data_IF_586276135647
#
_entry.id   IF_586276135647
#
_cell.length_a   1.000
_cell.length_b   1.000
_cell.length_c   1.000
_cell.angle_alpha   90.00
_cell.angle_beta   90.00
_cell.angle_gamma   90.00
#
_symmetry.space_group_name_H-M   'P 1'
#
loop_
_entity.id
_entity.type
_entity.pdbx_description
1 polymer ?
#
# COMPACT_ATOMS: atom_id res chain seq x y z
N UNK A 1 -16.78 3.98 -13.09
CA UNK A 1 -15.75 4.49 -13.10
C UNK A 1 -15.68 5.94 -12.56
N UNK A 2 -14.68 6.58 -11.73
CA UNK A 2 -14.97 7.65 -11.36
C UNK A 2 -15.20 8.51 -12.60
N UNK A 3 -15.74 9.16 -13.42
CA UNK A 3 -15.22 9.73 -13.93
C UNK A 3 -15.19 11.67 -13.53
N UNK A 4 -13.94 11.95 -13.60
CA UNK A 4 -13.78 13.34 -13.51
C UNK A 4 -12.48 13.63 -13.61
N UNK A 5 -11.54 13.07 -15.01
CA UNK A 5 -10.30 14.17 -15.10
C UNK A 5 -10.72 15.47 -15.18
N UNK A 6 -9.98 16.19 -14.31
CA UNK A 6 -9.60 17.15 -14.36
C UNK A 6 -8.98 18.05 -15.43
N UNK A 7 -9.02 18.83 -16.24
CA UNK A 7 -8.47 19.02 -17.57
C UNK A 7 -6.35 19.48 -16.90
N UNK A 8 -6.45 19.66 -15.77
CA UNK A 8 -5.39 19.90 -15.27
C UNK A 8 -4.65 18.07 -14.86
N UNK A 9 -3.94 18.13 -15.49
CA UNK A 9 -2.97 16.70 -14.63
C UNK A 9 -2.03 16.94 -13.59
N UNK A 10 -1.88 16.11 -12.44
CA UNK A 10 -1.05 16.01 -11.24
C UNK A 10 0.26 15.63 -11.62
N UNK A 11 0.62 16.82 -11.48
CA UNK A 11 2.35 16.56 -11.56
C UNK A 11 3.20 16.17 -10.39
N UNK A 12 3.53 15.08 -10.75
CA UNK A 12 4.39 14.00 -9.85
C UNK A 12 6.17 14.33 -9.71
N UNK A 13 6.40 14.66 -8.90
CA UNK A 13 7.75 14.23 -8.08
C UNK A 13 7.88 12.96 -7.68
N UNK A 14 9.26 12.66 -7.94
CA UNK A 14 9.85 10.81 -7.62
C UNK A 14 11.34 10.90 -6.86
N UNK A 15 10.97 10.67 -5.45
CA UNK A 15 12.05 10.09 -4.51
C UNK A 15 12.46 9.07 -5.07
N UNK A 16 13.73 8.58 -5.61
CA UNK A 16 13.95 7.02 -5.83
C UNK A 16 13.46 7.18 -6.70
N UNK A 17 13.30 7.67 -8.23
CA UNK A 17 13.32 7.48 -9.36
C UNK A 17 13.90 6.12 -10.42
N UNK A 18 15.27 6.21 -9.53
CA UNK A 18 16.20 5.22 -10.36
C UNK A 18 16.11 3.73 -9.70
N UNK A 19 15.34 3.70 -8.69
CA UNK A 19 14.77 2.60 -7.80
C UNK A 19 13.65 1.79 -8.58
N UNK A 20 13.38 0.37 -8.80
CA UNK A 20 12.34 -0.52 -9.43
C UNK A 20 11.25 0.21 -9.78
N UNK A 21 10.92 0.84 -8.05
CA UNK A 21 9.21 1.43 -7.55
C UNK A 21 9.12 2.81 -8.82
N UNK A 22 10.42 3.35 -8.81
CA UNK A 22 10.26 4.65 -9.57
C UNK A 22 10.18 4.28 -10.80
N UNK A 23 11.23 3.80 -11.31
CA UNK A 23 11.07 3.25 -12.68
C UNK A 23 9.59 2.91 -13.33
N UNK A 24 9.01 1.82 -12.36
CA UNK A 24 7.71 1.21 -12.70
C UNK A 24 6.48 2.97 -12.81
N UNK A 25 6.86 3.77 -11.69
CA UNK A 25 5.83 4.56 -11.40
C UNK A 25 6.01 5.43 -12.64
N UNK A 26 7.15 6.40 -13.32
CA UNK A 26 7.34 6.50 -14.49
C UNK A 26 6.57 5.87 -15.95
N UNK A 27 6.36 4.41 -15.80
CA UNK A 27 6.19 3.63 -17.06
C UNK A 27 4.70 3.66 -16.53
N UNK A 28 3.93 3.95 -15.59
CA UNK A 28 2.53 4.10 -15.57
C UNK A 28 2.06 4.63 -15.79
N UNK A 29 2.47 6.20 -15.45
CA UNK A 29 2.19 7.67 -15.18
C UNK A 29 2.63 8.56 -17.07
N UNK A 30 3.59 7.48 -18.01
CA UNK A 30 3.50 8.08 -18.95
C UNK A 30 2.32 7.14 -20.22
N UNK A 31 1.45 6.60 -19.29
CA UNK A 31 0.40 6.10 -19.62
C UNK A 31 -0.94 6.39 -19.51
N UNK A 32 -1.09 7.51 -18.45
CA UNK A 32 -1.85 7.79 -17.34
C UNK A 32 -1.91 8.85 -17.70
N UNK A 33 -3.52 9.80 -18.12
CA UNK A 33 -3.81 10.98 -19.08
C UNK A 33 -3.80 12.13 -18.35
N UNK A 34 -4.16 11.51 -16.44
CA UNK A 34 -4.19 12.52 -15.20
C UNK A 34 -3.24 12.60 -14.68
N UNK A 35 -2.31 11.99 -14.91
CA UNK A 35 -0.83 12.38 -13.94
C UNK A 35 0.88 12.84 -15.23
N UNK A 36 1.56 13.23 -15.04
CA UNK A 36 2.74 13.67 -15.60
C UNK A 36 4.26 13.25 -14.61
N UNK A 37 5.11 13.02 -14.79
CA UNK A 37 6.39 13.50 -13.87
C UNK A 37 7.26 14.18 -14.55
N UNK A 38 7.62 15.36 -13.31
CA UNK A 38 8.15 16.44 -12.78
C UNK A 38 8.78 16.82 -11.75
N UNK A 39 10.01 17.54 -12.07
CA UNK A 39 11.01 17.79 -11.35
C UNK A 39 10.63 18.64 -10.44
N UNK A 40 9.65 19.27 -10.66
CA UNK A 40 8.76 20.53 -9.92
C UNK A 40 7.56 20.08 -9.87
N UNK A 41 7.47 18.63 -9.14
CA UNK A 41 5.66 18.00 -9.14
C UNK A 41 5.27 18.74 -7.97
N UNK A 42 3.81 18.54 -8.33
CA UNK A 42 2.91 19.12 -7.21
C UNK A 42 2.50 18.48 -5.72
N UNK A 43 2.45 16.91 -6.42
CA UNK A 43 2.68 16.07 -5.06
C UNK A 43 4.09 15.25 -5.44
N UNK A 44 4.42 14.92 -4.41
CA UNK A 44 5.70 14.17 -3.92
C UNK A 44 5.47 12.68 -3.96
N UNK A 45 6.12 11.66 -4.17
CA UNK A 45 6.27 10.35 -4.36
C UNK A 45 7.23 9.62 -4.14
N UNK A 46 7.26 9.00 -2.97
CA UNK A 46 8.47 8.51 -1.95
C UNK A 46 8.76 7.31 -1.92
N UNK A 47 9.43 6.56 -2.41
CA UNK A 47 9.91 4.71 -2.59
C UNK A 47 11.30 4.73 -2.55
N UNK A 48 12.16 5.14 -1.69
CA UNK A 48 13.30 4.72 -1.49
C UNK A 48 13.99 4.29 0.21
N UNK A 49 14.54 5.35 0.49
CA UNK A 49 15.38 4.80 1.68
C UNK A 49 15.22 5.86 2.78
N UNK A 50 15.12 5.43 4.01
CA UNK A 50 14.97 6.52 5.10
C UNK A 50 15.69 7.88 4.67
N UNK A 51 16.49 7.99 4.08
CA UNK A 51 17.24 9.05 3.84
C UNK A 51 16.67 10.16 3.21
N UNK A 52 16.15 9.10 1.94
CA UNK A 52 15.09 9.42 0.83
C UNK A 52 14.15 10.29 1.44
N UNK A 53 13.46 9.75 2.50
CA UNK A 53 12.22 10.05 2.84
C UNK A 53 12.73 11.64 3.47
N UNK A 54 13.58 11.78 4.23
CA UNK A 54 13.57 12.84 4.81
C UNK A 54 14.18 13.94 3.56
N UNK A 55 14.45 14.05 2.80
CA UNK A 55 14.39 14.27 1.59
C UNK A 55 13.15 14.93 0.64
N UNK A 56 12.41 13.99 0.85
CA UNK A 56 11.03 14.22 0.53
C UNK A 56 10.31 15.21 1.53
N UNK A 57 10.42 14.70 2.75
CA UNK A 57 9.53 15.80 4.10
C UNK A 57 9.95 17.31 3.64
N UNK A 58 11.53 17.68 3.17
CA UNK A 58 11.91 18.88 3.47
C UNK A 58 11.73 19.40 2.08
N UNK A 59 11.15 18.88 1.55
CA UNK A 59 10.50 19.82 -0.02
C UNK A 59 9.01 20.68 0.83
N UNK A 60 8.73 20.30 1.47
CA UNK A 60 6.79 20.83 2.22
C UNK A 60 6.08 20.31 1.44
N UNK A 61 5.80 19.61 0.62
CA UNK A 61 4.61 19.40 -0.53
C UNK A 61 3.53 18.19 0.13
N UNK A 62 2.72 17.80 -0.70
CA UNK A 62 2.05 16.94 -0.48
C UNK A 62 2.87 15.89 -0.65
N UNK A 63 2.38 14.74 0.22
CA UNK A 63 3.93 13.50 0.31
C UNK A 63 2.99 12.16 0.14
N UNK A 64 3.04 10.92 -0.67
CA UNK A 64 2.46 10.06 -0.69
C UNK A 64 4.25 9.26 -0.10
N UNK A 65 4.15 8.46 0.85
CA UNK A 65 5.38 7.95 0.84
C UNK A 65 4.91 6.43 1.38
N UNK A 66 5.77 5.52 0.63
CA UNK A 66 5.64 3.79 0.55
C UNK A 66 7.29 3.81 0.97
N UNK A 67 8.33 4.23 1.52
CA UNK A 67 9.52 3.83 2.20
C UNK A 67 9.16 3.11 3.39
N UNK A 68 9.67 1.84 3.31
CA UNK A 68 9.86 0.80 4.09
C UNK A 68 10.81 0.72 5.55
N UNK A 69 10.59 0.65 6.53
CA UNK A 69 11.94 0.51 7.54
C UNK A 69 12.07 1.88 8.37
N UNK A 70 11.18 2.78 7.83
CA UNK A 70 11.39 4.02 8.36
C UNK A 70 11.39 4.08 10.59
N UNK A 71 12.50 4.62 10.90
CA UNK A 71 12.51 5.14 12.46
C UNK A 71 11.05 5.99 12.53
N UNK A 72 10.99 5.48 13.97
CA UNK A 72 9.65 6.40 14.63
C UNK A 72 9.74 7.70 14.06
N UNK A 73 11.48 8.03 14.63
CA UNK A 73 11.69 9.41 14.10
C UNK A 73 11.23 10.22 13.21
N UNK A 74 11.29 9.53 12.24
CA UNK A 74 10.88 9.68 10.54
C UNK A 74 9.23 9.64 10.42
N UNK A 75 8.86 8.59 11.16
CA UNK A 75 7.03 8.84 11.15
C UNK A 75 6.76 10.21 11.69
N UNK A 76 7.10 10.16 12.81
CA UNK A 76 7.19 11.26 13.37
C UNK A 76 6.89 12.94 12.77
N UNK A 77 7.90 12.42 11.99
CA UNK A 77 8.26 14.02 11.09
C UNK A 77 7.10 13.86 9.76
N UNK A 78 6.83 12.69 9.44
CA UNK A 78 5.96 13.05 8.27
C UNK A 78 4.48 13.00 9.18
N UNK A 79 4.04 12.57 10.11
CA UNK A 79 2.89 13.60 11.01
C UNK A 79 3.21 15.14 11.15
N UNK A 80 4.20 15.39 11.49
CA UNK A 80 4.82 16.90 11.78
C UNK A 80 3.99 17.47 10.31
N UNK A 81 4.63 16.99 9.15
CA UNK A 81 4.59 17.58 7.70
C UNK A 81 3.32 17.44 7.63
N UNK A 82 2.38 16.26 8.21
CA UNK A 82 1.06 16.17 7.75
C UNK A 82 0.04 17.55 8.25
N UNK A 83 0.84 18.40 8.93
CA UNK A 83 -0.25 19.45 9.86
C UNK A 83 -0.07 20.31 8.89
N UNK A 84 0.72 20.43 7.69
CA UNK A 84 0.64 21.91 6.69
C UNK A 84 -0.01 21.32 5.18
N UNK A 85 0.37 20.05 4.96
CA UNK A 85 -0.16 19.07 3.79
C UNK A 85 -0.29 17.98 3.91
N UNK A 86 -1.16 17.11 2.55
CA UNK A 86 -1.91 16.02 2.83
C UNK A 86 -0.40 15.38 2.62
N UNK A 87 -0.40 13.86 3.90
CA UNK A 87 0.77 13.25 4.08
C UNK A 87 -0.39 11.72 3.87
N UNK A 88 -0.06 10.76 2.80
CA UNK A 88 -0.32 9.43 2.95
C UNK A 88 1.18 9.11 2.82
N UNK A 89 0.82 8.09 4.26
CA UNK A 89 1.98 6.88 4.31
C UNK A 89 1.44 5.45 4.17
N UNK A 90 2.26 4.61 3.67
CA UNK A 90 1.91 2.71 3.51
C UNK A 90 3.25 2.11 3.30
N UNK A 91 3.22 1.34 4.14
CA UNK A 91 4.69 0.32 3.56
C UNK A 91 4.40 -0.58 2.58
N UNK A 92 3.04 -0.78 1.99
CA UNK A 92 2.42 -1.54 1.07
C UNK A 92 1.09 -0.66 0.26
N UNK A 93 1.34 -0.71 -1.17
CA UNK A 93 0.74 -0.16 -1.71
C UNK A 93 -0.40 -0.78 -2.71
N UNK A 94 -0.25 -1.82 -2.27
CA UNK A 94 -1.36 -2.36 -2.96
C UNK A 94 -2.92 -2.49 -2.75
N UNK A 95 -3.43 -1.63 -3.35
CA UNK A 95 -4.94 -1.17 -3.03
C UNK A 95 -6.01 -2.54 -2.87
N UNK A 96 -5.55 -3.74 -3.23
CA UNK A 96 -6.49 -4.18 -3.18
C UNK A 96 -5.94 -5.60 -1.86
N UNK A 97 -5.03 -5.25 -1.64
CA UNK A 97 -4.15 -6.08 -0.04
C UNK A 97 -4.91 -5.07 0.95
N UNK A 98 -4.83 -3.95 1.13
CA UNK A 98 -5.61 -3.03 1.98
C UNK A 98 -6.84 -3.58 2.05
N UNK A 99 -7.51 -3.40 1.17
CA UNK A 99 -9.14 -3.50 1.41
C UNK A 99 -9.03 -5.01 2.06
N UNK A 100 -8.57 -6.21 1.38
CA UNK A 100 -8.85 -7.51 2.13
C UNK A 100 -7.66 -7.86 3.84
N UNK A 101 -7.03 -6.32 4.06
CA UNK A 101 -6.36 -6.24 5.57
C UNK A 101 -7.83 -5.65 6.20
N UNK A 102 -8.67 -4.52 5.36
CA UNK A 102 -9.96 -4.22 6.38
C UNK A 102 -10.86 -5.11 6.23
N UNK A 103 -10.90 -6.45 5.07
CA UNK A 103 -12.29 -7.21 5.32
C UNK A 103 -11.57 -8.72 6.58
N UNK A 104 -10.76 -8.75 6.80
CA UNK A 104 -10.13 -9.61 7.54
C UNK A 104 -10.55 -8.76 8.80
N UNK A 105 -10.23 -7.94 9.50
CA UNK A 105 -10.48 -7.19 10.33
C UNK A 105 -11.95 -7.22 10.61
N UNK A 106 -12.92 -7.12 9.78
CA UNK A 106 -14.23 -6.97 9.91
C UNK A 106 -14.82 -8.26 10.48
N UNK A 107 -14.30 -9.40 9.42
CA UNK A 107 -14.55 -10.61 9.55
C UNK A 107 -14.52 -11.62 11.12
N UNK A 108 -12.86 -10.92 11.42
CA UNK A 108 -12.29 -11.51 12.67
C UNK A 108 -13.53 -10.83 13.87
N UNK A 109 -13.79 -9.17 14.06
CA UNK A 109 -14.79 -9.06 14.79
C UNK A 109 -15.90 -9.15 15.20
N UNK A 110 -16.34 -10.16 13.59
CA UNK A 110 -17.77 -10.67 13.46
C UNK A 110 -17.76 -12.18 13.61
N UNK A 111 -16.55 -12.87 13.61
CA UNK A 111 -16.62 -14.31 13.53
C UNK A 111 -15.33 -14.59 13.92
N UNK A 112 -14.35 -14.15 14.56
CA UNK A 112 -13.15 -14.94 15.24
C UNK A 112 -13.54 -15.48 16.32
N UNK A 113 -14.85 -15.30 16.99
CA UNK A 113 -14.66 -16.10 18.56
C UNK A 113 -15.64 -17.62 17.94
N UNK A 114 -15.90 -17.73 16.73
CA UNK A 114 -16.49 -19.28 16.21
C UNK A 114 -15.86 -19.56 15.15
N UNK A 115 -15.41 -18.91 14.55
CA UNK A 115 -14.32 -19.76 13.60
C UNK A 115 -13.09 -20.21 13.93
N UNK A 116 -12.71 -21.75 13.44
CA UNK A 116 -11.04 -21.41 13.60
C UNK A 116 -10.16 -20.73 12.26
N UNK A 117 -10.07 -20.04 12.01
CA UNK A 117 -8.76 -19.21 11.52
C UNK A 117 -7.75 -19.68 10.86
N UNK A 118 -7.34 -19.98 9.64
CA UNK A 118 -6.32 -20.45 9.08
C UNK A 118 -5.62 -18.95 7.93
N UNK A 119 -4.12 -18.76 8.04
CA UNK A 119 -3.63 -17.88 7.15
C UNK A 119 -3.00 -18.97 6.14
N UNK A 120 -2.87 -18.65 4.77
CA UNK A 120 -1.92 -19.78 3.70
C UNK A 120 -1.26 -18.47 2.75
N UNK A 121 -0.06 -18.06 2.39
CA UNK A 121 0.74 -17.60 1.58
C UNK A 121 1.16 -18.31 0.90
N UNK A 122 1.81 -17.80 -0.53
CA UNK A 122 2.28 -18.48 -1.51
C UNK A 122 3.35 -17.06 -2.57
N UNK A 123 4.46 -17.64 -2.06
CA UNK A 123 5.30 -16.64 -2.99
C UNK A 123 6.34 -17.62 -3.77
N UNK A 124 7.29 -16.61 -4.50
CA UNK A 124 8.34 -17.59 -5.56
C UNK A 124 9.61 -18.35 -4.55
N UNK A 125 10.27 -19.12 -5.27
CA UNK A 125 11.25 -19.90 -4.38
C UNK A 125 12.42 -19.06 -4.01
N UNK A 126 12.70 -18.10 -4.21
CA UNK A 126 13.84 -17.08 -3.98
C UNK A 126 13.41 -16.28 -2.68
N UNK A 127 12.12 -15.81 -2.71
CA UNK A 127 11.75 -15.31 -1.18
C UNK A 127 12.64 -16.08 -0.02
N UNK A 128 13.26 -14.56 0.58
CA UNK A 128 14.25 -15.25 1.76
C UNK A 128 13.62 -14.96 3.17
N UNK A 129 12.79 -14.00 3.18
CA UNK A 129 12.01 -13.71 4.69
C UNK A 129 10.85 -14.55 4.22
N UNK A 130 10.59 -15.09 5.55
CA UNK A 130 8.98 -16.03 5.83
C UNK A 130 9.02 -15.92 7.25
N UNK A 131 7.74 -15.55 7.85
CA UNK A 131 6.62 -15.59 6.57
C UNK A 131 6.45 -14.16 6.11
N UNK A 132 5.91 -13.88 5.11
CA UNK A 132 5.95 -12.43 4.21
C UNK A 132 5.76 -11.18 5.28
N UNK A 133 5.79 -10.28 5.36
CA UNK A 133 5.71 -8.97 5.86
C UNK A 133 3.92 -8.99 6.13
N UNK A 134 2.94 -9.12 4.51
CA UNK A 134 1.73 -9.42 4.56
C UNK A 134 1.23 -10.37 5.39
N UNK A 135 1.83 -11.49 5.25
CA UNK A 135 1.32 -12.72 6.26
C UNK A 135 1.48 -12.33 7.91
N UNK A 136 2.19 -11.81 8.13
CA UNK A 136 2.59 -11.39 9.19
C UNK A 136 1.71 -10.25 9.88
N UNK A 137 1.35 -9.42 8.85
CA UNK A 137 0.54 -8.72 9.03
C UNK A 137 -1.24 -9.02 9.32
N UNK A 138 -1.23 -10.04 8.50
CA UNK A 138 -2.73 -10.50 8.44
C UNK A 138 -2.86 -11.43 10.20
N UNK A 139 -1.54 -11.94 10.66
CA UNK A 139 -1.62 -12.93 11.64
C UNK A 139 -2.03 -11.83 12.99
N UNK A 140 -1.29 -10.63 12.51
CA UNK A 140 -1.34 -9.76 13.95
C UNK A 140 -2.88 -8.95 14.36
N UNK A 141 -3.54 -9.20 12.93
CA UNK A 141 -4.75 -8.67 12.55
C UNK A 141 -6.00 -9.78 13.55
N UNK A 142 -5.85 -10.98 12.90
CA UNK A 142 -6.16 -11.93 13.02
C UNK A 142 -5.91 -12.47 14.62
N UNK A 143 -4.59 -12.33 15.46
CA UNK A 143 -4.42 -12.65 16.55
C UNK A 143 -4.08 -13.86 16.37
N UNK A 144 -3.65 -14.64 15.16
CA UNK A 144 -2.85 -15.89 15.06
C UNK A 144 -1.65 -16.11 15.70
N UNK A 145 -0.78 -17.16 15.15
CA UNK A 145 0.35 -17.16 15.35
C UNK A 145 1.09 -18.21 14.52
N UNK A 146 0.10 -18.59 13.87
CA UNK A 146 0.69 -19.66 12.65
C UNK A 146 0.10 -19.29 11.04
N UNK A 147 0.97 -19.40 10.37
CA UNK A 147 1.13 -19.05 9.17
C UNK A 147 1.36 -20.21 7.99
N UNK A 148 0.39 -21.11 7.19
CA UNK A 148 1.08 -22.19 6.59
C UNK A 148 1.60 -21.35 5.36
N UNK A 149 3.01 -21.45 4.95
CA UNK A 149 3.89 -20.83 3.89
C UNK A 149 4.20 -22.03 2.57
N UNK A 150 4.08 -21.32 1.19
CA UNK A 150 4.21 -22.03 0.43
C UNK A 150 5.37 -21.64 -0.47
N UNK A 151 6.22 -21.93 -1.39
CA UNK A 151 7.38 -21.20 -2.17
C UNK A 151 7.25 -21.87 -3.21
N UNK A 152 6.54 -21.56 -4.54
CA UNK A 152 6.21 -21.91 -5.82
C UNK A 152 6.72 -20.71 -7.09
N UNK A 153 7.45 -21.60 -7.94
CA UNK A 153 7.97 -21.01 -8.86
C UNK A 153 8.01 -19.23 -9.30
N UNK A 154 7.71 -18.35 -9.99
CA UNK A 154 7.61 -17.19 -9.76
C UNK A 154 6.21 -17.09 -9.10
N UNK A 155 5.49 -17.28 -8.53
CA UNK A 155 4.60 -16.64 -7.75
C UNK A 155 4.48 -15.03 -6.70
N UNK A 156 4.30 -14.22 -7.61
CA UNK A 156 4.39 -12.82 -6.92
C UNK A 156 4.18 -12.48 -5.46
N UNK A 157 2.70 -12.96 -5.47
CA UNK A 157 2.07 -13.27 -3.97
C UNK A 157 1.01 -13.65 -3.58
N UNK A 158 0.44 -14.63 -3.33
CA UNK A 158 -0.52 -14.95 -3.01
C UNK A 158 -1.34 -15.18 -1.36
N UNK A 159 -2.26 -14.41 -0.93
CA UNK A 159 -2.59 -14.69 0.49
C UNK A 159 -4.14 -15.19 0.46
N UNK A 160 -4.12 -16.08 1.62
CA UNK A 160 -5.44 -16.69 2.11
C UNK A 160 -5.84 -16.14 2.83
N UNK A 161 -7.13 -15.95 3.59
CA UNK A 161 -7.14 -16.27 5.15
C UNK A 161 -8.90 -17.31 5.32
N UNK A 162 -8.74 -18.06 6.08
CA UNK A 162 -10.26 -18.77 6.26
C UNK A 162 -10.35 -18.81 7.16
N UNK A 163 -12.20 -18.76 7.15
CA UNK A 163 -12.45 -18.80 8.48
C UNK A 163 -13.44 -19.84 8.58
N UNK A 164 -13.10 -20.66 9.14
CA UNK A 164 -13.60 -22.59 9.37
C UNK A 164 -14.82 -22.43 10.22
N UNK A 165 -15.98 -22.48 9.96
CA UNK A 165 -16.94 -22.62 11.19
C UNK A 165 -17.39 -24.00 10.97
N UNK A 166 -18.82 -24.20 11.65
CA UNK A 166 -18.78 -25.71 12.19
C UNK A 166 -18.90 -26.48 10.27
N UNK A 167 -19.71 -25.78 9.58
CA UNK A 167 -20.15 -26.75 8.54
C UNK A 167 -20.33 -25.65 7.11
N UNK A 168 -19.19 -24.51 7.19
CA UNK A 168 -19.25 -23.61 5.83
C UNK A 168 -17.50 -22.87 6.45
N UNK A 169 -17.09 -22.68 4.95
CA UNK A 169 -16.11 -21.20 5.14
C UNK A 169 -15.95 -20.74 4.75
N UNK A 170 -15.43 -19.01 5.16
CA UNK A 170 -15.32 -18.28 4.08
C UNK A 170 -14.08 -17.98 4.02
N UNK A 171 -13.94 -18.10 2.66
CA UNK A 171 -11.93 -17.49 2.31
C UNK A 171 -11.96 -16.00 1.37
N UNK A 172 -11.16 -15.26 2.23
CA UNK A 172 -11.05 -14.29 1.74
C UNK A 172 -9.34 -14.35 1.04
N UNK A 173 -9.17 -14.28 -0.75
CA UNK A 173 -7.88 -14.50 -1.10
C UNK A 173 -7.70 -13.62 -2.13
N UNK A 174 -6.29 -12.98 -2.41
CA UNK A 174 -5.93 -11.95 -3.01
C UNK A 174 -4.46 -12.73 -3.53
N UNK A 175 -4.71 -12.08 -4.88
CA UNK A 175 -3.65 -12.40 -5.85
C UNK A 175 -2.93 -11.40 -6.37
N UNK A 176 -1.68 -10.66 -6.59
CA UNK A 176 -0.40 -10.07 -6.86
C UNK A 176 -0.15 -10.50 -8.18
N UNK A 177 -0.73 -9.77 -9.24
CA UNK A 177 -0.27 -10.56 -10.74
C UNK A 177 0.96 -9.97 -11.27
N UNK A 178 1.41 -8.74 -10.80
CA UNK A 178 2.57 -8.05 -10.69
C UNK A 178 3.05 -7.11 -9.67
N UNK A 179 4.35 -6.19 -9.62
CA UNK A 179 4.70 -5.35 -8.79
C UNK A 179 3.65 -4.09 -9.68
N UNK A 180 3.27 -4.11 -10.49
CA UNK A 180 2.85 -3.55 -10.97
C UNK A 180 1.64 -2.71 -10.30
N UNK A 181 0.74 -3.39 -9.41
CA UNK A 181 -0.27 -3.29 -8.35
C UNK A 181 0.44 -1.48 -7.46
N UNK A 182 1.43 -2.17 -6.79
CA UNK A 182 1.91 -1.37 -6.06
C UNK A 182 2.64 0.39 -6.40
N UNK A 183 2.72 0.47 -7.81
CA UNK A 183 2.93 1.66 -8.47
C UNK A 183 1.44 2.52 -8.90
N UNK A 184 0.59 1.22 -9.36
CA UNK A 184 -0.51 2.16 -9.65
C UNK A 184 -1.63 2.65 -8.28
N UNK A 185 -0.97 2.06 -7.33
CA UNK A 185 -1.97 2.29 -5.78
C UNK A 185 -1.52 4.07 -5.27
N UNK A 186 0.14 3.82 -5.47
CA UNK A 186 1.07 4.86 -4.77
C UNK A 186 0.62 6.40 -6.41
N UNK A 187 0.05 5.82 -7.34
CA UNK A 187 -0.65 7.33 -8.54
C UNK A 187 -1.48 7.21 -7.80
N UNK A 188 -2.37 6.16 -7.35
CA UNK A 188 -3.71 6.37 -6.97
C UNK A 188 -3.93 7.62 -5.60
N UNK A 189 -2.94 7.10 -4.87
CA UNK A 189 -2.78 7.74 -3.56
C UNK A 189 -2.21 9.58 -3.84
N UNK A 190 -1.40 9.69 -5.07
CA UNK A 190 -0.96 10.24 -5.24
C UNK A 190 -1.91 11.87 -6.19
N UNK A 191 -3.06 11.62 -6.90
CA UNK A 191 -4.43 11.74 -7.50
C UNK A 191 -5.32 11.86 -6.23
N UNK A 192 -5.16 11.11 -5.35
CA UNK A 192 -6.53 11.22 -3.90
C UNK A 192 -6.14 12.33 -2.92
N UNK A 193 -4.66 12.41 -2.70
CA UNK A 193 -4.32 13.49 -1.82
C UNK A 193 -4.07 14.84 -2.44
N UNK A 194 -3.60 14.96 -3.74
CA UNK A 194 -3.50 15.95 -4.72
C UNK A 194 -4.49 17.71 -3.87
N UNK A 195 -5.50 17.58 -4.04
CA UNK A 195 -6.45 18.53 -3.58
C UNK A 195 -7.19 18.31 -2.15
N UNK A 196 -6.27 17.22 -1.41
CA UNK A 196 -6.83 16.92 0.08
C UNK A 196 -6.55 17.88 0.92
N UNK A 197 -7.04 18.39 2.31
CA UNK A 197 -6.66 18.97 3.41
C UNK A 197 -5.93 18.34 3.90
N UNK A 198 -4.88 19.22 4.93
CA UNK A 198 -3.50 18.79 5.66
C UNK A 198 -3.82 17.63 6.66
N UNK A 199 -3.68 16.62 6.47
CA UNK A 199 -3.88 15.30 7.06
C UNK A 199 -3.03 14.09 7.04
N UNK A 200 -3.01 13.19 7.69
CA UNK A 200 -2.40 12.22 8.01
C UNK A 200 -3.19 11.11 7.39
N UNK A 201 -3.07 10.61 5.98
CA UNK A 201 -3.77 9.72 5.31
C UNK A 201 -3.01 8.36 5.07
N UNK A 202 -4.36 7.35 5.04
CA UNK A 202 -3.88 6.08 4.95
C UNK A 202 -4.06 5.47 3.15
N UNK A 203 -4.19 4.35 2.83
CA UNK A 203 -4.58 3.94 1.72
C UNK A 203 -6.14 3.43 2.22
N UNK A 204 -6.53 3.45 3.59
CA UNK A 204 -7.89 3.45 4.00
C UNK A 204 -8.86 4.26 3.32
N UNK A 205 -8.21 5.65 3.51
CA UNK A 205 -8.52 6.55 3.16
C UNK A 205 -9.29 7.20 1.66
N UNK A 206 -8.77 6.12 0.68
CA UNK A 206 -8.64 5.58 -0.57
C UNK A 206 -10.24 5.79 -0.97
N UNK A 207 -10.69 4.95 -0.09
CA UNK A 207 -11.59 3.73 -0.43
C UNK A 207 -12.97 4.29 0.41
N UNK A 208 -13.20 5.42 0.96
CA UNK A 208 -14.37 5.59 0.99
C UNK A 208 -15.07 5.95 -0.09
N UNK A 209 -16.60 5.22 -0.47
CA UNK A 209 -17.29 5.78 -1.03
C UNK A 209 -18.75 6.25 -0.16
N UNK A 210 -18.67 7.97 -0.84
CA UNK A 210 -19.87 8.43 -0.17
C UNK A 210 -21.41 7.55 -0.73
#
# INVERSE_FOLDING_TARGET
>A
MPENCSTKKVRISLVGKEGRMGQMVCSLAEKDPCVEVSDDGDVVIDFSSPEGTKKAIAMGKPLVCGTTGLSEEIIQQLHTLSEKVPVLYSPNFSLGMDLCFQMVEFLNKKLGCAAKIAIEETHHTQKVDSPSGTAKRMAELLGVENVTVRRENDVVGIHQVDFLLSSEKISLRHVALSRAAFAEGAITAAKFIYNKPPKFYSLRDIFVCK
#
